data_IF_714859414273
#
_entry.id   IF_714859414273
#
_cell.length_a   1.000
_cell.length_b   1.000
_cell.length_c   1.000
_cell.angle_alpha   90.00
_cell.angle_beta   90.00
_cell.angle_gamma   90.00
#
_symmetry.space_group_name_H-M   'P 1'
#
loop_
_entity.id
_entity.type
_entity.pdbx_description
1 polymer ?
#
# COMPACT_ATOMS: atom_id res chain seq x y z
N UNK A 1 -4.29 14.26 -10.13
CA UNK A 1 -3.47 12.98 -10.55
C UNK A 1 -2.50 13.84 -10.25
N UNK A 2 -0.99 13.44 -10.03
CA UNK A 2 0.27 14.06 -9.94
C UNK A 2 0.48 13.59 -11.76
N UNK A 3 1.57 14.63 -11.89
CA UNK A 3 2.08 15.08 -13.73
C UNK A 3 3.22 13.62 -13.93
N UNK A 4 3.95 13.39 -12.86
CA UNK A 4 4.67 12.00 -12.73
C UNK A 4 3.91 10.99 -13.16
N UNK A 5 2.63 10.41 -13.08
CA UNK A 5 1.84 9.45 -13.54
C UNK A 5 1.66 9.54 -15.00
N UNK A 6 2.17 10.57 -15.83
CA UNK A 6 2.48 11.02 -17.15
C UNK A 6 3.21 9.82 -17.60
N UNK A 7 4.46 10.00 -17.00
CA UNK A 7 5.52 8.73 -17.38
C UNK A 7 5.14 7.22 -17.45
N UNK A 8 4.32 6.71 -16.79
CA UNK A 8 4.03 5.50 -16.49
C UNK A 8 2.94 5.43 -18.02
N UNK A 9 1.80 6.53 -18.24
CA UNK A 9 1.25 5.93 -19.18
C UNK A 9 1.70 6.70 -20.54
N UNK A 10 3.31 7.21 -20.62
CA UNK A 10 3.97 7.02 -22.09
C UNK A 10 4.75 5.91 -22.12
N UNK A 11 5.02 5.56 -20.96
CA UNK A 11 5.57 4.16 -21.42
C UNK A 11 4.57 2.84 -21.82
N UNK A 12 3.09 2.89 -21.14
CA UNK A 12 2.04 1.89 -21.98
C UNK A 12 2.24 2.22 -23.10
N UNK A 13 2.09 3.66 -23.65
CA UNK A 13 1.95 3.84 -25.02
C UNK A 13 2.72 3.09 -25.80
N UNK A 14 4.04 3.53 -25.44
CA UNK A 14 5.12 2.70 -26.37
C UNK A 14 5.24 1.18 -26.21
N UNK A 15 4.89 0.38 -24.99
CA UNK A 15 4.42 -0.78 -25.45
C UNK A 15 3.65 -1.40 -26.25
N UNK A 16 2.79 -0.46 -25.87
CA UNK A 16 1.10 -0.73 -27.42
C UNK A 16 1.58 -0.33 -28.75
N UNK A 17 2.39 0.89 -29.08
CA UNK A 17 2.29 1.04 -30.15
C UNK A 17 3.85 0.04 -30.66
N UNK A 18 4.53 -0.74 -29.68
CA UNK A 18 5.69 -1.95 -30.14
C UNK A 18 4.75 -2.67 -30.72
N UNK A 19 3.92 -3.38 -29.54
CA UNK A 19 2.86 -4.98 -30.32
C UNK A 19 2.09 -4.55 -31.20
N UNK A 20 1.58 -3.14 -31.55
CA UNK A 20 1.04 -2.58 -32.58
C UNK A 20 2.42 -3.13 -33.97
N UNK A 21 3.57 -2.83 -33.81
CA UNK A 21 4.57 -2.92 -34.96
C UNK A 21 4.67 -4.05 -35.29
N UNK A 22 4.82 -4.80 -33.79
CA UNK A 22 5.51 -6.43 -34.42
C UNK A 22 4.35 -7.42 -34.92
N UNK A 23 2.96 -7.06 -34.51
CA UNK A 23 1.90 -7.72 -35.29
C UNK A 23 1.61 -7.35 -36.79
N UNK A 24 1.89 -5.89 -36.89
CA UNK A 24 2.03 -5.48 -38.60
C UNK A 24 3.30 -5.87 -38.95
N UNK A 25 4.14 -5.88 -38.31
CA UNK A 25 5.76 -6.72 -39.67
C UNK A 25 5.26 -8.00 -39.91
N UNK A 26 5.12 -8.53 -38.93
CA UNK A 26 5.02 -10.04 -38.93
C UNK A 26 3.93 -10.51 -40.08
N UNK A 27 2.43 -9.90 -40.04
CA UNK A 27 1.72 -9.78 -40.93
C UNK A 27 2.44 -9.24 -42.00
N UNK A 28 2.71 -8.23 -42.75
CA UNK A 28 3.37 -8.23 -43.66
C UNK A 28 4.81 -8.99 -43.98
N UNK A 29 5.05 -9.28 -43.37
CA UNK A 29 6.55 -10.83 -44.03
C UNK A 29 6.00 -11.75 -44.40
N UNK A 30 4.94 -12.23 -43.48
CA UNK A 30 4.03 -13.81 -43.63
C UNK A 30 3.18 -12.86 -45.20
N UNK A 31 2.47 -12.14 -45.70
CA UNK A 31 2.12 -11.64 -46.92
C UNK A 31 2.68 -11.63 -48.14
N UNK A 32 4.00 -11.33 -47.66
CA UNK A 32 4.63 -10.98 -48.96
C UNK A 32 5.60 -12.17 -49.60
N UNK A 33 6.09 -13.15 -48.23
CA UNK A 33 6.05 -14.82 -48.62
C UNK A 33 5.41 -15.63 -49.10
N UNK A 34 4.08 -15.45 -48.45
CA UNK A 34 3.08 -16.28 -49.26
C UNK A 34 2.43 -15.47 -50.49
N UNK A 35 2.37 -14.25 -50.92
CA UNK A 35 1.52 -13.81 -52.20
C UNK A 35 2.65 -13.07 -53.31
N UNK A 36 3.86 -12.75 -53.00
CA UNK A 36 4.65 -12.56 -53.98
C UNK A 36 5.73 -13.08 -53.82
N UNK A 37 6.70 -13.89 -53.31
CA UNK A 37 7.36 -14.49 -53.49
C UNK A 37 7.03 -16.52 -53.53
N UNK A 38 5.87 -16.63 -53.52
CA UNK A 38 5.24 -17.26 -52.99
C UNK A 38 6.15 -19.13 -53.11
N UNK A 39 6.85 -18.12 -51.63
CA UNK A 39 7.89 -19.53 -51.25
C UNK A 39 7.43 -20.17 -50.05
N UNK A 40 8.23 -21.13 -49.29
CA UNK A 40 8.20 -21.28 -48.49
C UNK A 40 8.31 -20.84 -47.12
N UNK A 41 7.49 -20.95 -45.95
CA UNK A 41 8.26 -20.00 -44.86
C UNK A 41 9.50 -20.72 -44.36
N UNK A 42 11.21 -19.86 -44.36
CA UNK A 42 11.90 -19.97 -43.78
C UNK A 42 12.37 -20.26 -42.13
N UNK A 43 12.92 -21.45 -42.10
CA UNK A 43 13.59 -21.31 -40.63
C UNK A 43 13.51 -20.26 -39.82
N UNK A 44 14.51 -19.10 -40.82
CA UNK A 44 14.70 -17.71 -40.50
C UNK A 44 14.07 -16.68 -40.37
N UNK A 45 12.81 -16.81 -41.07
CA UNK A 45 11.58 -15.93 -40.72
C UNK A 45 11.05 -16.83 -39.12
N UNK A 46 10.88 -17.39 -39.31
CA UNK A 46 10.20 -18.06 -37.59
C UNK A 46 11.36 -17.87 -36.46
N UNK A 47 12.38 -17.50 -36.62
CA UNK A 47 13.57 -17.04 -35.67
C UNK A 47 12.89 -15.52 -35.28
N UNK A 48 13.15 -15.15 -36.23
CA UNK A 48 12.40 -13.18 -36.43
C UNK A 48 11.16 -13.36 -35.69
N UNK A 49 10.62 -13.61 -36.37
CA UNK A 49 8.94 -14.11 -35.29
C UNK A 49 9.03 -13.95 -33.96
N UNK A 50 9.43 -15.56 -33.62
CA UNK A 50 9.84 -15.90 -32.45
C UNK A 50 10.21 -14.71 -31.29
N UNK A 51 11.66 -14.20 -32.01
CA UNK A 51 12.37 -12.56 -31.48
C UNK A 51 11.12 -11.52 -31.21
N UNK A 52 10.79 -11.25 -32.11
CA UNK A 52 9.40 -9.95 -31.74
C UNK A 52 8.65 -10.12 -31.30
N UNK A 53 8.57 -11.88 -30.86
CA UNK A 53 7.27 -12.06 -29.81
C UNK A 53 7.75 -11.87 -28.27
N UNK A 54 9.47 -12.41 -28.49
CA UNK A 54 10.03 -12.61 -26.98
C UNK A 54 10.08 -11.02 -26.50
N UNK A 55 10.56 -10.33 -27.51
CA UNK A 55 10.61 -9.24 -26.82
C UNK A 55 9.57 -8.59 -26.59
N UNK A 56 8.43 -8.28 -27.68
CA UNK A 56 7.02 -7.87 -26.88
C UNK A 56 6.65 -8.34 -25.53
N UNK A 57 6.77 -10.00 -24.81
CA UNK A 57 6.13 -10.69 -24.03
C UNK A 57 7.18 -10.13 -22.64
N UNK A 58 8.58 -9.48 -22.72
CA UNK A 58 9.55 -9.24 -21.82
C UNK A 58 9.13 -7.84 -21.45
N UNK A 59 8.63 -6.79 -22.66
CA UNK A 59 8.24 -5.16 -22.24
C UNK A 59 7.05 -5.15 -21.48
N UNK A 60 6.09 -6.31 -22.06
CA UNK A 60 4.72 -6.54 -21.35
C UNK A 60 5.00 -7.19 -19.96
N UNK A 61 5.28 -8.03 -19.53
CA UNK A 61 5.81 -8.21 -18.43
C UNK A 61 6.45 -7.07 -17.52
N UNK A 62 7.47 -6.57 -18.05
CA UNK A 62 8.41 -5.54 -17.14
C UNK A 62 6.96 -4.66 -16.55
N UNK A 63 6.47 -4.26 -17.86
CA UNK A 63 5.12 -2.91 -16.97
C UNK A 63 3.99 -3.33 -16.22
N UNK A 64 3.78 -4.56 -16.79
CA UNK A 64 3.12 -5.21 -15.59
C UNK A 64 3.91 -5.68 -14.02
N UNK A 65 4.70 -5.86 -13.87
CA UNK A 65 5.40 -5.89 -12.61
C UNK A 65 5.84 -4.57 -12.04
N UNK A 66 6.43 -3.06 -12.80
CA UNK A 66 6.69 -2.17 -12.59
C UNK A 66 5.43 -1.67 -11.91
N UNK A 67 4.17 -1.65 -12.60
CA UNK A 67 2.72 -1.11 -12.45
C UNK A 67 2.04 -1.74 -11.38
N UNK A 68 2.16 -2.91 -11.26
CA UNK A 68 1.05 -4.07 -10.35
C UNK A 68 2.03 -4.86 -8.95
N UNK A 69 3.40 -5.38 -9.87
CA UNK A 69 3.73 -6.08 -8.43
C UNK A 69 4.92 -5.04 -8.16
N UNK A 70 5.55 -4.11 -8.36
CA UNK A 70 6.44 -3.21 -7.23
C UNK A 70 5.73 -2.90 -6.25
N UNK A 71 6.29 -4.05 -4.97
CA UNK A 71 5.82 -3.50 -3.68
C UNK A 71 7.30 -2.14 -3.05
N UNK A 72 6.90 -0.97 -2.63
CA UNK A 72 7.81 -0.50 -2.00
C UNK A 72 8.09 -0.50 -0.89
N UNK A 73 9.31 -0.03 -0.60
CA UNK A 73 10.43 -0.26 0.91
C UNK A 73 9.89 0.63 1.82
N UNK A 74 9.02 0.28 2.19
CA UNK A 74 8.26 1.56 3.39
C UNK A 74 9.43 2.30 4.42
N UNK A 75 10.62 1.47 4.22
CA UNK A 75 11.89 1.94 4.65
C UNK A 75 12.49 3.34 3.74
N UNK A 76 12.25 3.27 2.85
CA UNK A 76 13.01 4.15 1.41
C UNK A 76 12.70 5.82 1.76
N UNK A 77 12.99 6.46 2.28
CA UNK A 77 12.86 7.69 2.66
C UNK A 77 12.35 8.66 1.02
N UNK A 78 13.29 8.27 -0.13
CA UNK A 78 13.19 8.68 -1.45
C UNK A 78 12.03 8.07 -2.06
N UNK A 79 10.99 7.04 -2.12
CA UNK A 79 9.84 6.65 -1.82
C UNK A 79 8.48 7.01 -1.72
N UNK A 80 8.62 7.24 -0.48
CA UNK A 80 7.21 7.53 0.64
C UNK A 80 7.31 8.99 0.89
N UNK A 81 6.59 9.88 1.13
CA UNK A 81 6.33 11.07 2.02
C UNK A 81 5.33 10.23 3.37
N UNK A 82 5.83 10.66 4.49
CA UNK A 82 4.76 10.28 5.95
C UNK A 82 4.46 11.64 6.18
N UNK A 83 3.12 11.60 6.56
CA UNK A 83 2.11 12.43 7.56
C UNK A 83 2.06 11.90 8.65
N UNK A 84 1.62 12.62 9.72
CA UNK A 84 1.42 12.05 11.06
C UNK A 84 0.13 12.60 11.61
N UNK A 85 -1.25 12.52 11.64
CA UNK A 85 -2.06 13.18 12.18
C UNK A 85 -2.18 12.85 13.75
N UNK A 86 -2.49 13.52 14.54
CA UNK A 86 -2.87 12.98 16.18
C UNK A 86 -4.04 13.67 17.11
N UNK A 87 -4.62 12.70 17.06
CA UNK A 87 -6.04 12.95 17.86
C UNK A 87 -6.85 12.45 19.16
N UNK A 88 -7.20 13.46 20.18
CA UNK A 88 -7.12 12.56 21.14
C UNK A 88 -8.73 11.52 21.24
N UNK A 89 -8.58 10.76 21.87
CA UNK A 89 -9.70 9.68 22.07
C UNK A 89 -10.68 9.65 23.06
N UNK A 90 -11.95 10.13 23.11
CA UNK A 90 -12.86 9.92 23.64
C UNK A 90 -13.20 8.60 24.84
N UNK A 91 -13.40 8.74 26.33
CA UNK A 91 -13.79 8.19 26.63
C UNK A 91 -14.46 7.15 26.61
N UNK A 92 -15.43 5.94 26.88
CA UNK A 92 -16.52 5.10 26.56
C UNK A 92 -16.51 4.91 27.97
N UNK A 93 -17.80 4.50 28.67
CA UNK A 93 -17.71 3.27 29.79
C UNK A 93 -18.64 2.29 29.79
N UNK A 94 -18.28 1.25 30.22
CA UNK A 94 -18.52 -0.01 30.48
C UNK A 94 -19.85 0.11 30.76
N UNK A 95 -21.34 -1.01 30.91
CA UNK A 95 -22.17 -0.97 31.54
C UNK A 95 -21.81 -0.74 33.60
N UNK A 96 -21.07 -1.07 33.87
CA UNK A 96 -19.76 -1.51 35.33
C UNK A 96 -19.48 -0.38 35.72
N UNK A 97 -19.53 0.93 34.92
CA UNK A 97 -19.08 2.13 35.04
C UNK A 97 -17.27 2.57 34.73
N UNK A 98 -16.70 1.14 34.48
CA UNK A 98 -15.54 1.37 34.09
C UNK A 98 -15.23 2.14 32.71
N UNK A 99 -14.60 3.32 32.74
CA UNK A 99 -13.91 3.79 31.91
C UNK A 99 -12.95 3.30 30.75
N UNK A 100 -13.08 3.17 29.25
CA UNK A 100 -12.47 2.81 28.71
C UNK A 100 -11.95 3.62 27.65
N UNK A 101 -10.81 3.30 26.71
CA UNK A 101 -10.35 4.57 25.25
C UNK A 101 -10.55 3.64 23.78
N UNK A 102 -10.48 2.07 23.97
CA UNK A 102 -10.32 1.14 23.01
C UNK A 102 -11.14 0.20 23.70
N UNK A 103 -11.96 -0.90 22.65
CA UNK A 103 -12.59 -1.78 22.78
C UNK A 103 -12.11 -2.83 21.49
N UNK A 104 -11.89 -3.92 22.11
CA UNK A 104 -10.95 -5.07 21.50
C UNK A 104 -12.11 -6.03 21.11
N UNK A 105 -12.55 -6.19 19.90
CA UNK A 105 -13.65 -7.43 19.54
C UNK A 105 -12.20 -8.63 19.03
N UNK A 106 -12.62 -9.46 19.92
CA UNK A 106 -11.73 -10.84 19.45
C UNK A 106 -12.75 -11.65 18.69
N UNK A 107 -12.70 -11.79 17.18
CA UNK A 107 -13.07 -12.35 16.44
C UNK A 107 -12.67 -14.00 16.63
N UNK A 108 -13.77 -15.05 15.93
CA UNK A 108 -13.51 -16.02 16.38
C UNK A 108 -11.87 -17.00 16.54
N UNK A 109 -11.92 -18.09 16.90
CA UNK A 109 -10.91 -19.18 17.60
C UNK A 109 -9.89 -19.08 16.05
N UNK A 110 -10.06 -18.95 14.90
CA UNK A 110 -9.52 -19.33 13.42
C UNK A 110 -9.06 -17.66 12.79
N UNK A 111 -9.06 -16.55 12.94
CA UNK A 111 -8.57 -14.89 12.65
C UNK A 111 -7.75 -14.79 13.65
N UNK A 112 -6.29 -14.48 13.27
CA UNK A 112 -5.21 -14.08 13.86
C UNK A 112 -5.74 -12.47 13.60
N UNK A 113 -6.45 -11.69 13.67
CA UNK A 113 -6.90 -10.43 13.38
C UNK A 113 -7.89 -10.03 14.51
N UNK A 114 -7.21 -9.12 15.87
CA UNK A 114 -8.07 -8.30 16.57
C UNK A 114 -8.83 -7.31 15.12
N UNK A 115 -10.25 -6.44 15.91
CA UNK A 115 -10.77 -5.47 15.42
C UNK A 115 -10.78 -4.80 17.10
N UNK A 116 -10.22 -3.68 16.45
CA UNK A 116 -9.75 -2.20 17.72
C UNK A 116 -10.92 -1.29 17.10
N UNK A 117 -11.95 -0.95 18.06
CA UNK A 117 -12.93 0.08 18.12
C UNK A 117 -12.31 1.56 19.32
N UNK A 118 -12.19 2.75 18.55
CA UNK A 118 -12.47 3.72 19.38
C UNK A 118 -13.14 4.62 19.22
N UNK A 119 -13.03 5.97 19.85
CA UNK A 119 -13.88 7.35 19.72
C UNK A 119 -12.55 8.27 19.25
N UNK A 120 -12.79 9.04 18.29
CA UNK A 120 -12.74 10.26 18.19
C UNK A 120 -13.64 11.38 17.28
N UNK A 121 -13.85 12.87 18.00
CA UNK A 121 -14.32 13.62 17.38
C UNK A 121 -15.80 13.25 17.70
N UNK A 122 -16.18 12.54 18.40
CA UNK A 122 -17.75 12.34 18.37
C UNK A 122 -18.27 10.98 17.50
N UNK A 123 -17.06 10.61 16.77
CA UNK A 123 -17.13 9.30 15.85
C UNK A 123 -16.46 8.18 16.05
N UNK A 124 -17.06 7.06 15.85
CA UNK A 124 -16.81 5.71 15.66
C UNK A 124 -15.52 5.07 15.03
N UNK A 125 -14.22 4.42 15.52
CA UNK A 125 -13.43 3.92 14.43
C UNK A 125 -13.54 2.72 14.08
N UNK A 126 -13.04 2.16 13.73
CA UNK A 126 -13.27 0.59 13.76
C UNK A 126 -11.85 -0.12 12.98
N UNK A 127 -10.84 -0.41 13.02
CA UNK A 127 -9.66 -0.81 12.70
C UNK A 127 -9.26 -2.15 12.98
N UNK A 128 -8.30 -2.74 11.91
CA UNK A 128 -7.95 -4.45 12.42
C UNK A 128 -6.23 -4.58 12.86
N UNK A 129 -6.29 -5.21 13.61
CA UNK A 129 -4.91 -5.48 14.51
C UNK A 129 -3.79 -5.16 13.30
N UNK A 130 -4.05 -5.87 12.06
CA UNK A 130 -2.92 -5.84 10.84
C UNK A 130 -2.64 -4.31 10.61
N UNK A 131 -3.22 -3.19 10.82
CA UNK A 131 -2.93 -1.85 10.38
C UNK A 131 -3.32 -1.31 11.46
N UNK A 132 -3.14 -1.67 12.41
CA UNK A 132 -3.17 -0.91 14.06
C UNK A 132 -2.48 -1.15 15.07
N UNK A 133 -2.32 -0.59 16.03
CA UNK A 133 -0.80 -1.40 17.41
C UNK A 133 -1.89 -0.60 18.83
N UNK A 134 -2.04 -1.21 19.82
CA UNK A 134 -2.48 -0.27 20.84
C UNK A 134 -1.25 -0.32 21.65
N UNK A 135 -0.73 0.83 22.14
CA UNK A 135 0.73 1.13 23.17
C UNK A 135 0.28 1.92 24.06
N UNK A 136 0.26 1.27 25.16
CA UNK A 136 0.28 1.79 26.54
C UNK A 136 1.54 2.46 27.07
N UNK A 137 1.07 3.63 27.96
CA UNK A 137 2.00 4.35 28.66
C UNK A 137 3.21 3.62 29.15
N UNK A 138 3.54 2.48 29.51
CA UNK A 138 3.87 1.16 30.53
C UNK A 138 5.24 0.74 29.50
N UNK A 139 4.94 0.99 28.09
CA UNK A 139 5.66 0.08 27.08
C UNK A 139 6.37 1.40 26.99
N UNK A 140 7.89 1.14 26.26
CA UNK A 140 8.07 1.91 24.86
C UNK A 140 7.47 1.94 23.65
N UNK A 141 7.31 2.77 23.09
CA UNK A 141 6.54 3.09 21.94
C UNK A 141 7.53 2.50 20.60
N UNK A 142 6.78 0.84 20.86
CA UNK A 142 7.64 0.03 19.96
C UNK A 142 6.53 -0.30 18.57
N UNK A 143 6.27 0.08 17.34
CA UNK A 143 5.48 -0.60 16.92
C UNK A 143 6.18 -1.43 15.96
N UNK A 144 6.09 -2.54 16.51
CA UNK A 144 6.64 -4.25 15.57
C UNK A 144 6.41 -4.53 14.45
N UNK A 145 5.11 -3.51 13.67
CA UNK A 145 4.61 -4.11 12.60
C UNK A 145 4.91 -3.45 11.40
N UNK A 146 5.40 -2.12 11.85
CA UNK A 146 6.06 -1.30 10.74
C UNK A 146 7.20 -0.23 10.52
N UNK A 147 8.51 -1.16 9.66
CA UNK A 147 9.18 0.12 9.75
C UNK A 147 9.60 1.42 9.11
N UNK A 148 8.58 2.40 9.84
CA UNK A 148 8.52 3.59 9.42
C UNK A 148 9.24 4.44 10.31
N UNK A 149 9.54 5.96 9.65
CA UNK A 149 10.33 6.60 10.70
C UNK A 149 9.26 7.54 11.70
N UNK A 150 9.11 7.01 12.80
CA UNK A 150 8.28 7.74 13.55
C UNK A 150 9.05 9.44 14.28
N UNK A 151 8.41 10.56 14.28
CA UNK A 151 8.52 11.49 14.68
C UNK A 151 8.91 11.55 16.09
N UNK A 152 9.31 10.66 16.78
CA UNK A 152 9.87 10.78 18.43
C UNK A 152 9.33 11.36 19.11
N UNK A 153 9.78 12.56 19.01
CA UNK A 153 10.04 14.20 19.94
C UNK A 153 8.37 14.63 19.67
N UNK A 154 8.13 14.57 18.80
CA UNK A 154 6.57 15.24 18.31
C UNK A 154 5.38 13.98 19.19
N UNK A 155 6.27 12.74 19.19
CA UNK A 155 5.32 11.89 20.18
C UNK A 155 5.33 12.07 21.87
N UNK A 156 6.54 12.43 22.03
CA UNK A 156 6.48 12.54 23.58
C UNK A 156 5.77 13.84 23.59
N UNK A 157 6.07 14.79 23.30
CA UNK A 157 5.08 16.26 23.39
C UNK A 157 3.56 15.95 23.28
N UNK A 158 3.13 15.04 22.86
CA UNK A 158 1.90 14.66 22.28
C UNK A 158 1.11 13.41 23.45
N UNK A 159 2.39 12.97 23.54
CA UNK A 159 2.59 11.87 25.15
C UNK A 159 1.69 12.75 26.31
N UNK A 160 2.56 13.83 26.79
CA UNK A 160 2.59 14.85 27.71
C UNK A 160 0.90 15.62 27.33
N UNK A 161 0.92 16.10 26.52
CA UNK A 161 -0.56 16.82 26.21
C UNK A 161 -1.66 16.23 26.45
N UNK A 162 -1.99 14.94 25.90
CA UNK A 162 -3.19 13.99 25.45
C UNK A 162 -2.93 12.84 26.91
N UNK A 163 -2.03 13.29 27.60
CA UNK A 163 -1.91 11.93 28.39
C UNK A 163 -2.11 10.63 28.26
N UNK A 164 -1.66 9.86 27.11
CA UNK A 164 -1.37 9.02 26.17
C UNK A 164 -2.72 8.69 26.29
N UNK A 165 -3.97 9.31 25.56
CA UNK A 165 -5.11 8.95 25.25
C UNK A 165 -5.55 9.70 23.98
N UNK A 166 -5.15 9.08 23.39
CA UNK A 166 -5.02 9.54 21.30
C UNK A 166 -4.57 8.71 20.57
N UNK A 167 -5.32 8.81 19.46
CA UNK A 167 -4.79 8.13 18.10
C UNK A 167 -3.45 8.80 17.22
N UNK A 168 -2.70 7.82 16.68
CA UNK A 168 -1.39 8.51 15.91
C UNK A 168 -1.78 7.49 14.39
N UNK A 169 -1.98 9.05 13.70
CA UNK A 169 -2.61 8.22 11.94
C UNK A 169 -1.22 8.49 11.27
N UNK A 170 -0.60 7.58 10.99
CA UNK A 170 0.71 7.63 10.01
C UNK A 170 0.34 6.92 8.41
N UNK A 171 0.36 8.19 7.44
CA UNK A 171 0.15 8.43 6.40
C UNK A 171 1.33 8.19 5.29
N UNK A 172 1.70 7.00 4.87
CA UNK A 172 2.44 6.87 3.99
C UNK A 172 1.59 7.49 2.31
N UNK A 173 2.07 8.36 2.06
CA UNK A 173 1.99 8.70 0.21
C UNK A 173 3.22 8.13 -0.85
N UNK A 174 3.28 7.84 -1.80
CA UNK A 174 4.22 7.72 -2.71
C UNK A 174 4.68 8.96 -3.11
N UNK A 175 6.14 9.55 -3.01
CA UNK A 175 6.50 10.59 -3.74
C UNK A 175 6.01 10.64 -5.21
N UNK A 176 6.16 11.70 -5.89
CA UNK A 176 5.89 12.66 -6.79
C UNK A 176 7.41 12.09 -7.25
N UNK A 177 8.23 10.86 -8.15
CA UNK A 177 9.39 10.46 -8.27
C UNK A 177 9.35 9.82 -9.32
N UNK A 178 9.96 9.43 -10.82
CA UNK A 178 10.43 9.20 -11.94
C UNK A 178 9.72 7.53 -11.62
N UNK A 179 10.42 6.92 -10.59
CA UNK A 179 10.21 5.48 -10.14
C UNK A 179 8.69 5.17 -9.82
N UNK A 180 8.05 5.94 -9.08
CA UNK A 180 6.65 5.92 -8.71
C UNK A 180 5.55 6.38 -9.87
N UNK A 181 6.18 7.22 -10.71
CA UNK A 181 5.24 7.58 -11.80
C UNK A 181 5.73 6.94 -13.16
N UNK A 182 6.77 5.86 -13.40
CA UNK A 182 6.30 4.89 -14.06
C UNK A 182 5.72 3.73 -13.70
N UNK A 183 5.79 3.54 -12.45
CA UNK A 183 4.31 2.46 -11.57
C UNK A 183 2.89 3.15 -11.39
N UNK A 184 2.61 4.31 -12.10
CA UNK A 184 1.51 4.89 -12.19
C UNK A 184 0.71 4.81 -10.73
N UNK A 185 1.58 4.99 -9.68
CA UNK A 185 1.47 5.63 -7.93
C UNK A 185 1.90 6.63 -7.71
N UNK A 186 2.30 7.41 -8.26
CA UNK A 186 2.83 9.22 -7.83
C UNK A 186 1.45 9.34 -7.14
N UNK A 187 1.61 9.91 -5.68
CA UNK A 187 0.49 10.74 -5.23
C UNK A 187 -0.56 9.54 -4.29
N UNK A 188 -0.11 8.94 -4.67
CA UNK A 188 -1.13 7.72 -4.09
C UNK A 188 -1.24 7.34 -2.78
N UNK A 189 -2.05 7.07 -1.72
CA UNK A 189 -2.20 6.28 -1.04
C UNK A 189 -0.94 4.96 -0.48
N UNK A 190 -0.08 4.58 0.04
CA UNK A 190 0.70 3.65 -0.06
C UNK A 190 -0.12 2.89 1.17
N UNK A 191 -0.01 3.36 2.27
CA UNK A 191 -0.20 2.60 3.75
C UNK A 191 -0.53 3.70 4.76
N UNK A 192 -1.67 3.08 5.28
CA UNK A 192 -2.05 3.75 6.38
C UNK A 192 -2.08 2.97 7.69
N UNK A 193 -1.11 3.42 8.91
CA UNK A 193 -0.70 2.68 10.63
C UNK A 193 -1.24 3.78 11.33
N UNK A 194 -2.72 2.88 12.35
CA UNK A 194 -2.29 3.81 12.97
C UNK A 194 -2.04 2.87 14.87
N UNK A 195 -1.52 4.11 15.44
CA UNK A 195 -1.62 3.34 17.28
C UNK A 195 -2.35 4.25 17.82
N UNK A 196 -2.80 3.41 18.75
CA UNK A 196 -3.81 3.62 19.78
C UNK A 196 -3.06 3.92 21.36
N UNK A 197 -2.78 5.45 21.62
CA UNK A 197 -1.89 5.69 23.05
C UNK A 197 -2.79 5.37 23.47
N UNK A 198 -2.58 4.78 24.79
CA UNK A 198 -3.50 4.13 25.95
C UNK A 198 -3.07 4.83 27.08
N UNK A 199 -3.42 5.14 28.56
CA UNK A 199 -2.46 5.18 29.37
C UNK A 199 -2.50 4.15 30.18
N UNK A 200 -3.01 2.94 30.57
CA UNK A 200 -2.75 2.12 31.04
C UNK A 200 -3.54 0.80 30.46
N UNK A 201 -3.21 -0.21 31.02
CA UNK A 201 -4.45 -1.61 30.07
C UNK A 201 -5.27 -1.30 30.45
N UNK A 202 -5.68 -0.89 32.19
CA UNK A 202 -6.89 -0.99 32.37
C UNK A 202 -8.15 0.02 31.29
N UNK A 203 -7.50 0.76 30.66
CA UNK A 203 -8.64 1.35 29.77
C UNK A 203 -8.84 1.03 28.68
N UNK A 204 -8.31 -0.56 27.97
CA UNK A 204 -8.76 -1.35 26.94
C UNK A 204 -9.92 -2.39 27.61
N UNK A 205 -11.15 -2.07 27.09
CA UNK A 205 -12.06 -3.02 27.18
C UNK A 205 -12.01 -4.35 26.30
N UNK A 206 -11.82 -5.27 27.14
CA UNK A 206 -11.55 -6.35 25.96
C UNK A 206 -13.26 -7.18 25.62
N UNK A 207 -14.21 -7.42 24.94
CA UNK A 207 -14.79 -8.23 25.16
C UNK A 207 -14.43 -9.63 24.62
N UNK A 208 -15.03 -10.11 25.73
CA UNK A 208 -14.95 -11.24 25.84
C UNK A 208 -15.72 -12.00 25.28
N UNK A 209 -15.60 -13.48 24.33
CA UNK A 209 -16.23 -13.98 23.77
C UNK A 209 -18.04 -14.87 24.19
N UNK A 210 -18.98 -14.09 23.57
CA UNK A 210 -20.26 -14.64 24.46
C UNK A 210 -20.04 -16.12 23.84
N UNK A 211 -20.20 -16.94 24.49
CA UNK A 211 -20.47 -18.31 24.66
C UNK A 211 -21.76 -18.68 24.14
#
# INVERSE_FOLDING_TARGET
MSSWNFVGIIAWIIVIALLIFVVFNIRNRHLKILVIQKNGITWKTILVDLLEIVVVIFAVSAMLYVTLFSRVDLKDKNDIEMSYKYEPMIVQTTTDGQGYYVRIDKKDKHSDNDVYQYWVNNSTYTVSSHNATISDATLPFNVSGMRMSWPMDKIKKMDSKYQYAYVITAHAKYKNNFANGLGLKAGRFAVEYRVLRVPARSFIDVEAQRE
#
